data_IF_590202976424
#
_entry.id   IF_590202976424
#
_cell.length_a   1.000
_cell.length_b   1.000
_cell.length_c   1.000
_cell.angle_alpha   90.00
_cell.angle_beta   90.00
_cell.angle_gamma   90.00
#
_symmetry.space_group_name_H-M   'P 1'
#
loop_
_entity.id
_entity.type
_entity.pdbx_description
1 polymer ?
#
# COMPACT_ATOMS: atom_id res chain seq x y z
N UNK A 1 -21.45 2.07 -0.73
CA UNK A 1 -19.61 2.34 -1.60
C UNK A 1 -20.14 3.22 -2.14
N UNK A 2 -19.26 4.37 -2.99
CA UNK A 2 -19.52 5.21 -3.91
C UNK A 2 -19.37 4.94 -5.41
N UNK A 3 -19.49 4.43 -5.25
CA UNK A 3 -19.48 3.78 -7.39
C UNK A 3 -20.22 4.01 -7.66
N UNK A 4 -21.67 4.56 -7.66
CA UNK A 4 -22.93 5.13 -7.60
C UNK A 4 -22.62 6.75 -8.20
N UNK A 5 -21.42 7.34 -7.57
CA UNK A 5 -21.09 8.52 -8.22
C UNK A 5 -20.65 8.24 -10.10
N UNK A 6 -19.84 7.41 -9.81
CA UNK A 6 -19.10 7.06 -11.37
C UNK A 6 -19.89 6.93 -11.95
N UNK A 7 -20.78 6.47 -12.16
CA UNK A 7 -22.09 6.11 -12.68
C UNK A 7 -23.02 6.93 -13.43
N UNK A 8 -23.21 7.38 -12.42
CA UNK A 8 -24.17 8.88 -12.61
C UNK A 8 -23.22 9.87 -13.72
N UNK A 9 -22.07 10.46 -13.22
CA UNK A 9 -21.24 10.85 -14.01
C UNK A 9 -20.81 10.31 -14.91
N UNK A 10 -20.57 9.22 -15.67
CA UNK A 10 -20.85 8.66 -16.45
C UNK A 10 -22.09 9.11 -17.61
N UNK A 11 -23.14 8.69 -17.04
CA UNK A 11 -24.38 9.45 -17.77
C UNK A 11 -24.26 10.55 -17.93
N UNK A 12 -23.80 11.66 -17.25
CA UNK A 12 -23.64 12.80 -18.06
C UNK A 12 -22.64 13.32 -18.94
N UNK A 13 -21.99 12.43 -19.60
CA UNK A 13 -20.71 12.15 -20.45
C UNK A 13 -19.63 12.88 -20.13
N UNK A 14 -19.11 12.70 -18.70
CA UNK A 14 -17.96 13.24 -18.02
C UNK A 14 -17.05 11.81 -18.99
N UNK A 15 -15.65 12.86 -19.21
CA UNK A 15 -14.77 12.05 -20.43
C UNK A 15 -14.17 10.70 -18.99
N UNK A 16 -13.50 9.81 -19.68
CA UNK A 16 -12.67 8.85 -18.92
C UNK A 16 -11.72 9.35 -18.03
N UNK A 17 -10.77 10.53 -18.28
CA UNK A 17 -10.01 10.74 -17.15
C UNK A 17 -10.82 11.41 -16.25
N UNK A 18 -11.70 12.46 -16.53
CA UNK A 18 -12.59 13.37 -15.46
C UNK A 18 -12.81 12.20 -14.48
N UNK A 19 -13.49 10.83 -14.75
CA UNK A 19 -14.43 9.50 -14.28
C UNK A 19 -12.90 9.02 -13.35
N UNK A 20 -11.62 9.19 -13.89
CA UNK A 20 -10.66 8.57 -13.21
C UNK A 20 -9.97 9.40 -11.90
N UNK A 21 -10.29 10.82 -12.28
CA UNK A 21 -9.73 12.14 -11.16
C UNK A 21 -11.02 11.96 -10.31
N UNK A 22 -12.14 11.49 -10.58
CA UNK A 22 -12.98 11.47 -9.33
C UNK A 22 -13.11 10.10 -8.27
N UNK A 23 -12.46 9.25 -9.19
CA UNK A 23 -11.62 7.25 -8.29
C UNK A 23 -10.78 8.08 -7.38
N UNK A 24 -9.64 8.23 -8.19
CA UNK A 24 -8.28 9.26 -7.89
C UNK A 24 -8.82 9.74 -6.19
N UNK A 25 -9.79 11.05 -6.54
CA UNK A 25 -9.76 12.05 -5.35
C UNK A 25 -10.87 11.59 -4.10
N UNK A 26 -11.85 11.05 -4.87
CA UNK A 26 -13.06 10.89 -4.27
C UNK A 26 -13.26 9.21 -3.40
N UNK A 27 -12.39 8.16 -4.13
CA UNK A 27 -13.09 7.40 -3.98
C UNK A 27 -11.54 6.13 -3.32
N UNK A 28 -10.31 6.44 -3.99
CA UNK A 28 -8.94 5.74 -3.72
C UNK A 28 -8.98 6.22 -2.16
N UNK A 29 -8.53 7.11 -1.85
CA UNK A 29 -8.22 7.72 -0.34
C UNK A 29 -9.57 7.11 0.50
N UNK A 30 -10.50 6.59 0.12
CA UNK A 30 -11.31 6.07 1.05
C UNK A 30 -10.54 4.62 1.73
N UNK A 31 -10.67 3.65 0.93
CA UNK A 31 -9.45 2.69 0.53
C UNK A 31 -8.15 2.34 1.02
N UNK A 32 -7.50 3.60 1.11
CA UNK A 32 -6.25 3.70 1.28
C UNK A 32 -6.00 4.30 2.75
N UNK A 33 -6.98 4.54 3.36
CA UNK A 33 -7.03 5.56 4.76
C UNK A 33 -6.22 4.47 5.79
N UNK A 34 -5.44 4.89 6.06
CA UNK A 34 -4.52 4.38 7.27
C UNK A 34 -4.13 2.64 7.15
N UNK A 35 -3.72 3.18 6.25
CA UNK A 35 -3.34 1.43 5.36
C UNK A 35 -1.98 0.84 6.12
N UNK A 36 -1.16 1.80 6.69
CA UNK A 36 -0.15 0.69 7.03
C UNK A 36 -0.37 -0.15 8.96
N UNK A 37 -2.03 0.54 9.22
CA UNK A 37 -2.50 0.26 10.63
C UNK A 37 -3.41 -1.12 10.53
N UNK A 38 -3.88 -1.61 8.98
CA UNK A 38 -4.94 -2.71 9.15
C UNK A 38 -4.16 -3.48 7.78
N UNK A 39 -3.06 -2.80 6.99
CA UNK A 39 -2.95 -3.64 5.45
C UNK A 39 -2.14 -5.10 6.08
N UNK A 40 -1.02 -5.19 7.25
CA UNK A 40 -0.49 -6.31 7.57
C UNK A 40 -1.90 -7.63 7.79
N UNK A 41 -2.82 -7.22 8.87
CA UNK A 41 -3.66 -7.99 9.62
C UNK A 41 -4.66 -8.58 8.62
N UNK A 42 -5.27 -8.20 7.29
CA UNK A 42 -5.90 -8.21 6.35
C UNK A 42 -5.53 -10.01 5.39
N UNK A 43 -6.74 -10.48 5.43
CA UNK A 43 -6.69 -11.75 4.57
C UNK A 43 -6.91 -11.60 3.09
N UNK A 44 -6.17 -12.80 2.42
CA UNK A 44 -6.25 -12.60 1.08
C UNK A 44 -7.96 -12.35 0.51
N UNK A 45 -8.92 -12.83 1.27
CA UNK A 45 -10.25 -12.99 0.45
C UNK A 45 -10.00 -11.48 1.38
N UNK A 46 -10.48 -10.50 2.18
CA UNK A 46 -10.48 -9.05 1.91
C UNK A 46 -9.41 -8.23 0.92
N UNK A 47 -8.40 -8.43 1.04
CA UNK A 47 -7.79 -8.03 -0.05
C UNK A 47 -7.97 -8.24 -1.57
N UNK A 48 -8.58 -9.36 -1.91
CA UNK A 48 -9.52 -9.35 -3.03
C UNK A 48 -10.32 -8.56 -3.05
N UNK A 49 -11.65 -8.06 -2.27
CA UNK A 49 -12.22 -7.88 -1.94
C UNK A 49 -12.20 -5.78 -2.01
N UNK A 50 -11.01 -5.82 -1.24
CA UNK A 50 -10.70 -4.22 -1.54
C UNK A 50 -10.13 -3.74 -3.52
N UNK A 51 -9.72 -5.12 -4.00
CA UNK A 51 -9.11 -5.47 -5.48
C UNK A 51 -10.29 -4.91 -6.02
N UNK A 52 -11.95 -5.74 -5.93
CA UNK A 52 -12.63 -5.33 -6.49
C UNK A 52 -13.73 -4.64 -6.86
N UNK A 53 -13.33 -3.51 -5.68
CA UNK A 53 -13.80 -1.94 -6.12
C UNK A 53 -12.99 -1.25 -7.27
N UNK A 54 -11.78 -1.48 -7.09
CA UNK A 54 -10.91 -0.84 -8.19
C UNK A 54 -11.12 -1.41 -9.19
N UNK A 55 -11.49 -2.97 -9.72
CA UNK A 55 -12.26 -3.43 -11.05
C UNK A 55 -13.11 -2.87 -11.32
N UNK A 56 -14.10 -2.67 -10.23
CA UNK A 56 -15.45 -2.32 -10.79
C UNK A 56 -15.35 -0.69 -11.50
N UNK A 57 -14.81 -0.02 -10.81
CA UNK A 57 -14.25 1.35 -10.78
C UNK A 57 -13.66 1.46 -12.55
N UNK A 58 -13.09 0.58 -12.70
CA UNK A 58 -11.90 0.68 -14.18
C UNK A 58 -12.93 0.07 -15.37
N UNK A 59 -14.07 -0.67 -15.30
CA UNK A 59 -14.75 -1.44 -15.61
C UNK A 59 -16.28 -0.37 -15.92
N UNK A 60 -16.79 1.01 -15.18
CA UNK A 60 -17.48 1.55 -14.91
C UNK A 60 -16.68 2.53 -16.13
N UNK A 61 -15.30 3.44 -15.89
CA UNK A 61 -14.27 4.41 -16.32
C UNK A 61 -14.60 3.65 -17.70
N UNK A 62 -13.92 2.41 -18.28
CA UNK A 62 -13.68 2.25 -19.23
C UNK A 62 -14.85 1.84 -20.38
N UNK A 63 -16.43 1.31 -19.98
CA UNK A 63 -16.73 0.64 -20.21
C UNK A 63 -17.01 -0.25 -21.63
N UNK A 64 -17.17 0.13 -22.74
CA UNK A 64 -16.74 -1.10 -23.73
C UNK A 64 -15.46 -1.36 -24.26
N UNK A 65 -14.59 -0.29 -24.06
CA UNK A 65 -12.65 -0.52 -24.13
C UNK A 65 -12.16 -1.03 -22.91
N UNK A 66 -13.13 -1.69 -21.82
CA UNK A 66 -12.76 -2.76 -20.79
C UNK A 66 -12.45 -3.66 -21.25
N UNK A 67 -11.24 -4.17 -21.60
CA UNK A 67 -11.03 -5.77 -21.98
C UNK A 67 -10.98 -6.64 -20.60
N UNK A 68 -10.18 -6.08 -19.93
CA UNK A 68 -10.11 -7.13 -18.37
C UNK A 68 -9.18 -6.03 -17.51
N UNK A 69 -8.80 -6.89 -16.43
CA UNK A 69 -7.74 -5.71 -15.23
C UNK A 69 -7.19 -5.44 -15.97
N UNK A 70 -6.01 -6.40 -16.12
CA UNK A 70 -5.17 -5.87 -16.26
C UNK A 70 -4.45 -4.44 -17.38
N UNK A 71 -5.83 -5.29 -18.54
CA UNK A 71 -5.25 -4.03 -20.18
C UNK A 71 -6.08 -2.73 -19.63
N UNK A 72 -7.09 -3.28 -18.50
CA UNK A 72 -7.11 -1.56 -17.77
C UNK A 72 -6.57 -1.09 -16.49
N UNK A 73 -5.93 -1.64 -16.39
CA UNK A 73 -4.43 -0.80 -15.58
C UNK A 73 -3.14 -0.32 -16.19
N UNK A 74 -3.20 -0.73 -17.53
CA UNK A 74 -2.19 -0.47 -18.60
C UNK A 74 -3.11 0.85 -18.74
N UNK A 75 -4.11 0.73 -19.61
CA UNK A 75 -4.71 1.85 -20.45
C UNK A 75 -4.25 3.54 -19.27
N UNK A 76 -5.03 2.66 -18.32
CA UNK A 76 -5.14 4.47 -16.86
C UNK A 76 -3.85 4.44 -16.12
N UNK A 77 -2.49 3.28 -16.64
CA UNK A 77 -1.35 3.94 -15.81
C UNK A 77 -1.47 3.67 -14.35
N UNK A 78 -1.71 2.77 -14.27
CA UNK A 78 -1.98 2.59 -12.46
C UNK A 78 -1.78 1.24 -12.17
N UNK A 79 -1.62 0.98 -10.58
CA UNK A 79 -1.21 0.07 -9.94
C UNK A 79 -2.11 -1.04 -9.45
N UNK A 80 -2.28 -1.99 -8.85
CA UNK A 80 -2.69 -2.60 -8.32
C UNK A 80 -3.50 -1.78 -6.86
N UNK A 81 -4.16 -2.04 -6.29
CA UNK A 81 -4.56 -1.63 -5.03
C UNK A 81 -3.77 -2.06 -4.04
N UNK A 82 -3.07 -3.60 -3.95
CA UNK A 82 -2.14 -4.22 -3.02
C UNK A 82 -0.68 -3.75 -3.41
N UNK A 83 -0.76 -3.62 -4.58
CA UNK A 83 1.34 -2.94 -4.76
C UNK A 83 1.25 -1.89 -4.39
N UNK A 84 0.35 -0.36 -4.21
CA UNK A 84 0.05 1.02 -3.88
C UNK A 84 0.28 0.41 -2.22
N UNK A 85 -0.78 -0.21 -1.46
CA UNK A 85 -1.24 0.06 -0.11
C UNK A 85 0.61 -0.95 0.06
N UNK A 86 1.26 -1.82 -0.53
CA UNK A 86 2.59 -2.19 -0.38
C UNK A 86 3.98 -0.55 0.00
N UNK A 87 3.39 0.15 -1.59
CA UNK A 87 4.06 1.30 -1.26
C UNK A 87 4.19 2.74 -0.42
N UNK A 88 2.90 2.44 0.11
CA UNK A 88 2.26 3.40 1.27
C UNK A 88 2.97 2.95 2.86
N UNK A 89 2.76 1.22 3.01
CA UNK A 89 3.39 1.28 3.87
C UNK A 89 4.77 1.06 4.17
N UNK A 90 5.88 0.89 3.18
CA UNK A 90 6.99 1.90 2.59
C UNK A 90 7.55 2.98 2.99
N UNK A 91 6.62 3.36 2.56
CA UNK A 91 6.89 5.26 2.38
C UNK A 91 6.60 5.46 4.36
N UNK A 92 5.40 5.01 4.68
CA UNK A 92 5.24 5.50 6.15
C UNK A 92 6.45 5.04 7.18
N UNK A 93 7.10 3.56 6.58
CA UNK A 93 7.81 3.09 7.66
C UNK A 93 9.38 4.11 7.54
N UNK A 94 9.84 4.83 6.24
CA UNK A 94 10.65 5.54 6.29
C UNK A 94 10.63 6.53 6.84
N UNK A 95 9.35 7.34 6.27
CA UNK A 95 9.07 8.75 7.52
C UNK A 95 9.00 8.45 8.55
N UNK A 96 8.25 6.92 9.06
CA UNK A 96 8.64 7.35 10.74
C UNK A 96 9.73 7.25 11.28
N UNK A 97 10.77 6.08 10.64
CA UNK A 97 12.30 6.24 11.19
C UNK A 97 12.47 7.44 10.85
N UNK A 98 12.81 8.18 9.83
CA UNK A 98 13.29 9.77 10.09
C UNK A 98 13.04 10.57 10.84
N UNK A 99 11.95 10.29 11.06
CA UNK A 99 11.11 11.28 12.20
C UNK A 99 11.51 11.09 13.78
N UNK A 100 11.82 11.92 14.61
CA UNK A 100 12.68 11.85 15.63
C UNK A 100 11.41 11.55 17.15
N UNK A 101 9.94 12.15 16.50
CA UNK A 101 9.21 12.01 17.53
C UNK A 101 8.81 10.11 17.41
N UNK A 102 9.04 9.49 16.31
CA UNK A 102 8.34 8.63 16.04
C UNK A 102 9.67 7.31 15.37
N UNK A 103 10.94 7.70 15.85
CA UNK A 103 12.03 6.72 15.77
C UNK A 103 12.10 6.09 17.10
N UNK A 104 11.78 6.27 18.34
CA UNK A 104 11.32 5.47 19.13
C UNK A 104 10.21 4.04 18.67
N UNK A 105 9.77 4.26 17.98
CA UNK A 105 8.77 2.72 17.87
C UNK A 105 9.52 2.15 17.47
N UNK A 106 10.76 2.00 16.78
CA UNK A 106 11.82 0.98 16.10
C UNK A 106 13.19 1.09 17.01
N UNK A 107 13.45 -0.05 17.57
CA UNK A 107 14.47 -0.73 18.22
C UNK A 107 15.66 -0.58 16.57
N UNK A 108 17.30 -0.05 16.44
CA UNK A 108 18.00 -0.36 15.29
C UNK A 108 18.44 -1.54 16.52
N UNK A 109 19.13 -2.22 15.65
CA UNK A 109 20.63 -2.86 15.75
C UNK A 109 21.47 -2.47 16.37
N UNK A 110 22.05 -2.89 17.06
CA UNK A 110 23.46 -2.20 17.13
C UNK A 110 24.46 -2.84 16.98
N UNK A 111 25.49 -2.23 16.13
CA UNK A 111 26.51 -2.26 14.84
C UNK A 111 27.48 -2.82 15.91
N UNK A 112 27.98 -4.35 15.84
CA UNK A 112 29.59 -4.50 15.86
C UNK A 112 30.51 -3.72 14.92
N UNK A 113 31.10 -2.41 15.58
CA UNK A 113 31.96 -2.12 14.96
C UNK A 113 33.17 -2.57 14.55
N UNK A 114 33.40 -4.14 15.07
CA UNK A 114 35.00 -4.79 14.57
C UNK A 114 34.91 -5.10 13.33
N UNK A 115 33.72 -5.10 12.68
CA UNK A 115 33.95 -5.88 11.21
C UNK A 115 33.27 -5.18 9.91
N UNK A 116 33.80 -4.27 9.62
CA UNK A 116 33.46 -3.18 8.53
C UNK A 116 33.71 -3.98 7.33
N UNK A 117 31.95 -4.58 6.67
CA UNK A 117 31.73 -5.13 5.67
C UNK A 117 30.87 -4.08 4.59
N UNK A 118 30.82 -4.18 3.61
CA UNK A 118 29.49 -3.49 3.10
C UNK A 118 28.26 -3.52 3.70
N UNK A 119 27.68 -4.93 3.87
CA UNK A 119 26.60 -4.78 4.84
C UNK A 119 26.50 -4.08 6.20
N UNK A 120 27.80 -3.68 6.90
CA UNK A 120 27.24 -3.07 8.04
C UNK A 120 27.19 -1.71 8.16
N UNK A 121 27.00 -0.98 7.01
CA UNK A 121 26.98 0.35 6.35
C UNK A 121 25.77 0.49 6.71
N UNK A 122 24.46 -0.43 6.16
CA UNK A 122 22.83 -0.48 6.56
C UNK A 122 22.69 -0.62 7.25
N UNK A 123 21.80 0.40 8.09
CA UNK A 123 21.25 0.69 9.19
C UNK A 123 19.95 -0.09 9.54
N UNK A 124 19.90 -1.58 9.86
CA UNK A 124 18.44 -1.94 10.23
C UNK A 124 18.15 -1.67 11.31
N UNK A 125 16.49 -2.60 11.74
CA UNK A 125 15.75 -2.26 12.50
C UNK A 125 16.07 -3.74 13.35
N UNK A 126 15.90 -3.85 14.74
CA UNK A 126 15.77 -4.88 15.46
C UNK A 126 14.67 -5.52 14.90
N UNK A 127 14.65 -7.08 14.86
CA UNK A 127 13.17 -7.74 14.05
C UNK A 127 12.59 -8.05 15.81
N UNK A 128 11.66 -7.47 15.87
CA UNK A 128 10.35 -7.80 16.84
C UNK A 128 10.28 -9.29 17.07
N UNK A 129 10.37 -9.48 18.26
CA UNK A 129 10.18 -10.85 18.57
C UNK A 129 8.51 -11.42 18.56
N UNK A 130 8.07 -12.28 18.13
CA UNK A 130 6.53 -12.59 17.86
C UNK A 130 6.14 -13.74 18.31
N UNK A 131 5.50 -14.00 19.80
CA UNK A 131 4.82 -15.33 20.08
C UNK A 131 3.96 -15.98 19.24
N UNK A 132 3.07 -15.09 18.78
CA UNK A 132 1.76 -15.46 18.26
C UNK A 132 1.69 -15.05 16.33
N UNK A 133 1.05 -15.54 15.96
CA UNK A 133 1.15 -15.48 14.37
C UNK A 133 -0.12 -14.06 14.20
N UNK A 134 -1.00 -13.43 15.21
CA UNK A 134 -1.69 -12.59 15.05
C UNK A 134 -0.99 -11.24 15.47
N UNK A 135 0.05 -11.07 16.13
CA UNK A 135 1.12 -10.33 16.82
C UNK A 135 2.51 -9.99 15.61
N UNK A 136 2.50 -11.34 14.41
CA UNK A 136 3.34 -10.97 13.61
C UNK A 136 2.64 -10.58 12.56
N UNK A 137 1.25 -10.48 12.31
CA UNK A 137 0.82 -9.46 11.61
C UNK A 137 0.57 -8.55 12.19
N UNK A 138 0.69 -7.49 13.12
CA UNK A 138 0.58 -6.41 13.32
C UNK A 138 1.27 -5.33 12.96
N UNK A 139 0.77 -4.20 12.70
CA UNK A 139 1.75 -2.80 11.83
C UNK A 139 3.50 -2.81 12.40
N UNK A 140 3.69 -3.21 13.84
CA UNK A 140 5.11 -3.14 14.09
C UNK A 140 5.76 -3.96 13.45
N UNK A 141 5.80 -5.40 13.71
CA UNK A 141 6.88 -6.22 13.13
C UNK A 141 6.66 -6.23 11.25
N UNK A 142 5.64 -6.11 11.17
CA UNK A 142 5.35 -6.08 9.35
C UNK A 142 6.44 -4.70 8.75
N UNK A 143 6.01 -3.72 9.69
CA UNK A 143 7.15 -2.61 9.03
C UNK A 143 8.48 -2.74 9.29
N UNK A 144 8.87 -3.50 10.36
CA UNK A 144 10.65 -3.52 10.73
C UNK A 144 11.06 -4.23 9.74
N UNK A 145 9.66 -5.88 9.28
CA UNK A 145 10.52 -6.54 8.01
C UNK A 145 10.34 -5.71 6.68
N UNK A 146 9.75 -5.13 6.39
CA UNK A 146 9.18 -4.67 5.25
C UNK A 146 10.53 -3.49 5.07
N UNK A 147 10.95 -3.00 6.04
CA UNK A 147 12.39 -2.16 6.69
C UNK A 147 13.81 -2.86 6.12
N UNK A 148 13.74 -3.43 6.57
CA UNK A 148 15.07 -4.46 6.42
C UNK A 148 15.43 -5.52 5.25
N UNK A 149 13.78 -5.72 4.33
CA UNK A 149 14.17 -6.20 2.94
C UNK A 149 14.26 -4.98 1.93
N UNK A 150 13.78 -3.68 2.65
CA UNK A 150 14.10 -2.64 1.34
C UNK A 150 15.47 -2.06 1.24
N UNK A 151 16.04 -2.59 2.16
CA UNK A 151 17.75 -2.08 2.93
C UNK A 151 18.53 -3.43 2.42
N UNK A 152 17.86 -4.53 1.33
CA UNK A 152 18.63 -5.81 1.35
C UNK A 152 18.90 -5.77 0.07
N UNK A 153 18.63 -4.54 -1.11
CA UNK A 153 18.20 -4.67 -2.42
C UNK A 153 18.73 -3.47 -2.76
#
# INVERSE_FOLDING_TARGET
MKLWILRRLKILKFTKEELWDVFIKQIRPILEYAVPVWHPGITQKESGQIERVQKCALHIILGNDYQNYFHALEVLDCDTLESRRQQICEKFVRKSVAHSKYRSWFSFQQMDYSIKTRSSQVQQLKPVTCRTERYKRSPLPFLTDLWNQSKMK
#
